data_IF_222038448859
#
_entry.id   IF_222038448859
#
_cell.length_a   1.000
_cell.length_b   1.000
_cell.length_c   1.000
_cell.angle_alpha   90.00
_cell.angle_beta   90.00
_cell.angle_gamma   90.00
#
_symmetry.space_group_name_H-M   'P 1'
#
loop_
_entity.id
_entity.type
_entity.pdbx_description
1 polymer ?
#
# COMPACT_ATOMS: atom_id res chain seq x y z
N UNK A 1 -3.24 5.89 17.32
CA UNK A 1 -2.90 5.73 18.74
C UNK A 1 -1.43 6.60 19.02
N UNK A 2 -0.66 6.17 19.86
CA UNK A 2 0.24 6.56 20.50
C UNK A 2 1.37 5.64 19.68
N UNK A 3 0.87 4.25 19.08
CA UNK A 3 2.28 3.67 18.62
C UNK A 3 2.48 3.92 17.14
N UNK A 4 1.10 4.88 16.47
CA UNK A 4 1.54 5.28 15.37
C UNK A 4 2.39 6.24 15.29
N UNK A 5 2.14 7.20 16.36
CA UNK A 5 2.83 8.47 16.37
C UNK A 5 4.39 7.90 16.29
N UNK A 6 4.76 6.88 17.04
CA UNK A 6 5.93 5.87 17.02
C UNK A 6 6.52 5.93 15.79
N UNK A 7 5.97 5.23 15.05
CA UNK A 7 6.50 4.73 13.85
C UNK A 7 6.37 5.55 12.79
N UNK A 8 5.47 6.80 12.84
CA UNK A 8 5.88 8.04 12.15
C UNK A 8 7.25 8.39 12.54
N UNK A 9 7.87 8.65 13.58
CA UNK A 9 8.58 9.41 14.05
C UNK A 9 9.96 8.29 13.55
N UNK A 10 9.99 6.72 13.78
CA UNK A 10 10.89 5.76 13.31
C UNK A 10 11.22 5.96 12.02
N UNK A 11 10.26 6.09 10.72
CA UNK A 11 10.21 6.00 9.46
C UNK A 11 11.04 7.17 9.19
N UNK A 12 10.34 8.72 9.63
CA UNK A 12 11.12 9.72 9.21
C UNK A 12 12.72 9.54 9.73
N UNK A 13 13.16 9.41 10.83
CA UNK A 13 14.41 8.80 10.70
C UNK A 13 14.82 8.28 10.08
N UNK A 14 14.36 6.94 9.76
CA UNK A 14 15.54 6.26 8.59
C UNK A 14 15.23 6.79 7.09
N UNK A 15 14.30 7.78 6.67
CA UNK A 15 14.22 8.29 5.60
C UNK A 15 15.08 9.58 5.80
N UNK A 16 15.37 9.70 6.72
CA UNK A 16 16.68 11.20 6.94
C UNK A 16 18.15 10.23 6.45
N UNK A 17 18.34 9.05 7.02
CA UNK A 17 19.59 8.49 7.38
C UNK A 17 19.50 7.64 5.45
N UNK A 18 18.13 7.65 4.68
CA UNK A 18 18.50 7.11 3.75
C UNK A 18 18.94 7.91 2.51
N UNK A 19 18.13 9.31 2.95
CA UNK A 19 18.03 10.76 2.45
C UNK A 19 19.29 10.89 1.94
N UNK A 20 20.39 11.02 3.64
CA UNK A 20 21.66 11.66 3.64
C UNK A 20 22.94 10.99 2.80
N UNK A 21 22.41 9.80 2.34
CA UNK A 21 23.34 8.75 1.49
C UNK A 21 23.27 8.75 -0.11
N UNK A 22 22.01 9.50 -0.72
CA UNK A 22 21.17 9.20 -1.65
C UNK A 22 21.83 10.79 -2.10
N UNK A 23 22.48 10.50 -3.74
CA UNK A 23 22.69 11.55 -4.62
C UNK A 23 21.42 12.27 -4.80
N UNK A 24 21.38 14.04 -5.02
CA UNK A 24 20.59 14.66 -4.91
C UNK A 24 19.23 15.04 -5.74
N UNK A 25 18.26 15.11 -5.72
CA UNK A 25 17.80 14.94 -6.52
C UNK A 25 16.14 14.16 -5.96
N UNK A 26 16.45 13.55 -5.56
CA UNK A 26 14.76 12.63 -5.28
C UNK A 26 13.46 13.07 -4.65
N UNK A 27 12.56 12.56 -5.36
CA UNK A 27 11.19 13.78 -5.03
C UNK A 27 10.01 12.28 -4.31
N UNK A 28 9.85 12.41 -3.45
CA UNK A 28 8.55 11.70 -3.20
C UNK A 28 7.23 12.67 -3.89
N UNK A 29 6.34 11.69 -4.66
CA UNK A 29 5.56 12.89 -5.30
C UNK A 29 3.95 12.67 -4.11
N UNK A 30 3.57 11.71 -3.54
CA UNK A 30 2.22 12.29 -3.33
C UNK A 30 2.46 12.96 -2.44
N UNK A 31 1.25 13.62 -2.45
CA UNK A 31 1.26 14.88 -0.97
C UNK A 31 -0.18 14.24 0.03
N UNK A 32 0.72 14.33 1.28
CA UNK A 32 0.02 13.96 2.30
C UNK A 32 -1.45 14.32 2.72
N UNK A 33 -1.64 15.41 2.74
CA UNK A 33 -2.82 16.37 2.43
C UNK A 33 -3.89 15.84 1.59
N UNK A 34 -3.67 15.67 0.06
CA UNK A 34 -4.37 15.48 -0.83
C UNK A 34 -4.71 13.60 -0.46
N UNK A 35 -3.43 13.01 -0.52
CA UNK A 35 -4.26 11.67 -0.48
C UNK A 35 -5.11 11.42 1.29
N UNK A 36 -5.08 12.25 2.17
CA UNK A 36 -5.69 12.25 3.93
C UNK A 36 -7.17 12.72 3.11
N UNK A 37 -7.56 13.73 2.22
CA UNK A 37 -8.43 14.39 1.59
C UNK A 37 -9.38 13.39 0.75
N UNK A 38 -8.97 12.80 -0.17
CA UNK A 38 -9.26 11.93 -1.38
C UNK A 38 -10.21 10.30 0.53
N UNK A 39 -9.49 9.79 0.88
CA UNK A 39 -9.33 9.03 1.91
C UNK A 39 -10.83 8.85 2.77
N UNK A 40 -10.20 10.73 3.59
CA UNK A 40 -11.38 11.06 4.23
C UNK A 40 -12.80 11.48 3.67
N UNK A 41 -13.05 11.20 2.17
CA UNK A 41 -13.81 11.36 1.77
C UNK A 41 -14.78 10.45 1.33
N UNK A 42 -14.34 8.63 1.32
CA UNK A 42 -15.20 8.03 1.73
C UNK A 42 -15.68 7.15 2.75
N UNK A 43 -16.57 6.35 2.35
CA UNK A 43 -17.17 5.51 3.48
C UNK A 43 -16.32 4.87 4.43
N UNK A 44 -16.67 5.05 5.79
CA UNK A 44 -15.76 4.23 6.96
C UNK A 44 -15.43 2.98 6.67
N UNK A 45 -16.67 2.53 5.59
CA UNK A 45 -16.39 0.82 5.76
C UNK A 45 -15.41 0.47 4.31
N UNK A 46 -15.15 1.34 3.57
CA UNK A 46 -14.18 1.38 2.62
C UNK A 46 -13.16 1.98 3.11
N UNK A 47 -12.67 2.93 4.19
CA UNK A 47 -11.57 3.30 4.99
C UNK A 47 -10.95 1.96 5.56
N UNK A 48 -11.95 1.27 6.18
CA UNK A 48 -11.23 0.26 7.40
C UNK A 48 -10.94 -0.90 6.61
N UNK A 49 -11.64 -1.25 5.10
CA UNK A 49 -10.87 -1.74 4.03
C UNK A 49 -9.54 -1.62 3.68
N UNK A 50 -9.57 -0.46 3.38
CA UNK A 50 -7.93 -0.34 3.22
C UNK A 50 -7.21 0.17 3.97
N UNK A 51 -7.20 0.53 5.67
CA UNK A 51 -6.39 0.01 6.62
C UNK A 51 -6.06 -1.13 6.67
N UNK A 52 -7.21 -1.92 7.34
CA UNK A 52 -6.31 -3.57 7.29
C UNK A 52 -5.98 -3.96 5.73
N UNK A 53 -5.93 -3.55 4.84
CA UNK A 53 -5.17 -4.11 3.43
C UNK A 53 -3.73 -3.31 3.96
N UNK A 54 -3.46 -2.48 4.06
CA UNK A 54 -2.31 -2.07 4.56
C UNK A 54 -1.83 -2.66 5.83
N UNK A 55 -2.05 -2.73 6.48
CA UNK A 55 -1.73 -3.96 7.87
C UNK A 55 -1.40 -5.07 7.52
N UNK A 56 -2.14 -5.60 6.69
CA UNK A 56 -1.75 -7.27 5.95
C UNK A 56 -0.66 -6.94 5.37
N UNK A 57 -0.75 -6.16 3.69
CA UNK A 57 0.69 -5.94 3.65
C UNK A 57 1.98 -5.62 3.79
N UNK A 58 1.92 -4.66 5.24
CA UNK A 58 2.62 -4.71 6.18
C UNK A 58 3.48 -6.43 6.78
N UNK A 59 2.57 -6.84 7.30
CA UNK A 59 3.20 -8.21 7.42
C UNK A 59 3.44 -8.53 6.95
N UNK A 60 3.20 -9.22 5.31
CA UNK A 60 3.31 -9.49 3.92
C UNK A 60 4.94 -9.17 3.77
N UNK A 61 5.45 -7.69 3.83
CA UNK A 61 6.39 -7.16 3.36
C UNK A 61 7.44 -7.46 4.46
N UNK A 62 7.32 -7.47 5.47
CA UNK A 62 8.27 -8.08 6.53
C UNK A 62 8.57 -9.21 6.11
N UNK A 63 7.62 -10.44 6.31
CA UNK A 63 8.14 -11.69 6.14
C UNK A 63 8.52 -11.92 4.81
N UNK A 64 8.35 -11.58 3.71
CA UNK A 64 9.03 -11.96 1.96
C UNK A 64 9.91 -11.19 1.69
N UNK A 65 10.05 -9.90 2.23
CA UNK A 65 11.17 -8.95 1.48
C UNK A 65 12.73 -8.65 2.68
N UNK A 66 12.01 -8.13 3.90
CA UNK A 66 12.95 -7.74 4.86
C UNK A 66 13.25 -9.12 5.54
N UNK A 67 12.96 -10.15 6.13
CA UNK A 67 13.23 -11.00 6.87
C UNK A 67 14.51 -12.27 6.37
N UNK A 68 13.79 -12.23 5.42
CA UNK A 68 15.08 -13.07 4.10
C UNK A 68 16.09 -12.31 3.75
N UNK A 69 15.96 -10.82 3.81
CA UNK A 69 17.22 -10.37 2.98
C UNK A 69 18.43 -10.22 3.89
N UNK A 70 19.79 -11.11 3.42
CA UNK A 70 20.96 -10.97 4.21
C UNK A 70 21.53 -10.14 3.69
N UNK A 71 21.11 -9.19 2.87
CA UNK A 71 22.14 -7.14 2.36
C UNK A 71 21.82 -6.49 3.64
N UNK A 72 19.91 -6.73 4.32
CA UNK A 72 19.99 -6.07 4.89
C UNK A 72 20.52 -5.85 6.59
N UNK A 73 20.98 -4.33 6.92
CA UNK A 73 21.45 -4.53 8.13
C UNK A 73 20.79 -4.79 9.60
N UNK A 74 21.68 -5.12 10.23
CA UNK A 74 20.63 -5.99 12.13
C UNK A 74 19.67 -4.54 11.75
N UNK A 75 20.33 -3.75 12.40
CA UNK A 75 19.06 -2.66 12.77
C UNK A 75 18.09 -2.25 11.93
N UNK A 76 18.24 -2.39 10.20
CA UNK A 76 17.34 -2.04 9.79
C UNK A 76 16.03 -3.19 10.08
N UNK A 77 16.64 -4.25 9.94
CA UNK A 77 15.98 -5.90 10.03
C UNK A 77 14.72 -5.42 11.61
N UNK A 78 15.65 -5.48 12.77
CA UNK A 78 15.30 -5.16 14.13
C UNK A 78 13.91 -3.90 14.49
N UNK A 79 14.16 -2.75 13.20
CA UNK A 79 12.96 -2.11 13.00
C UNK A 79 11.73 -2.50 12.63
N UNK A 80 11.81 -3.18 11.44
CA UNK A 80 11.02 -3.78 11.04
C UNK A 80 10.50 -5.10 11.64
N UNK A 81 11.20 -5.55 12.14
CA UNK A 81 10.67 -6.51 13.23
C UNK A 81 9.72 -6.19 14.55
N UNK A 82 9.61 -4.91 15.15
CA UNK A 82 9.31 -4.41 15.83
C UNK A 82 7.84 -4.18 15.51
N UNK A 83 8.19 -3.37 14.62
CA UNK A 83 6.68 -2.84 13.63
C UNK A 83 5.80 -3.93 13.43
N UNK A 84 6.70 -5.16 12.70
CA UNK A 84 5.73 -6.33 12.33
C UNK A 84 5.20 -6.33 13.54
N UNK A 85 5.21 -6.41 14.32
CA UNK A 85 5.22 -7.30 15.91
C UNK A 85 3.87 -6.66 16.46
N UNK A 86 3.82 -5.01 16.62
CA UNK A 86 2.51 -4.36 16.64
C UNK A 86 1.73 -4.38 15.79
N UNK A 87 2.11 -4.07 13.76
CA UNK A 87 0.58 -3.90 13.25
C UNK A 87 0.31 -5.61 13.20
N UNK A 88 0.85 -6.58 13.55
CA UNK A 88 0.04 -7.51 13.56
C UNK A 88 -0.97 -7.72 14.80
N UNK A 89 -0.69 -6.83 15.66
CA UNK A 89 -2.14 -6.64 16.41
C UNK A 89 -3.21 -5.13 15.66
N UNK A 90 -2.89 -4.51 15.42
CA UNK A 90 -3.71 -3.60 14.30
C UNK A 90 -4.45 -4.38 13.54
N UNK A 91 -3.53 -5.24 13.00
CA UNK A 91 -4.56 -5.61 12.01
C UNK A 91 -6.01 -6.43 12.49
N UNK A 92 -5.54 -7.29 13.53
CA UNK A 92 -6.99 -7.75 14.13
C UNK A 92 -7.65 -6.86 14.95
N UNK A 93 -7.07 -5.87 14.77
CA UNK A 93 -8.36 -4.82 15.65
C UNK A 93 -9.05 -3.99 14.18
N UNK A 94 -8.56 -3.92 13.00
CA UNK A 94 -8.85 -3.34 11.79
C UNK A 94 -9.75 -4.32 11.08
N UNK A 95 -9.70 -5.82 11.17
CA UNK A 95 -10.27 -6.99 11.20
C UNK A 95 -11.73 -6.50 11.92
N UNK A 96 -12.01 -6.74 13.20
CA UNK A 96 -12.72 -6.48 14.21
C UNK A 96 -13.73 -5.59 13.92
N UNK A 97 -12.88 -4.05 13.46
CA UNK A 97 -14.13 -2.66 13.34
C UNK A 97 -14.62 -2.79 12.03
N UNK A 98 -13.89 -3.36 11.25
CA UNK A 98 -14.55 -3.35 9.36
C UNK A 98 -15.69 -4.65 9.53
N UNK A 99 -15.19 -5.41 10.38
CA UNK A 99 -16.54 -6.49 10.29
C UNK A 99 -17.67 -5.81 10.93
N UNK A 100 -17.60 -5.35 12.26
CA UNK A 100 -18.47 -4.46 13.15
C UNK A 100 -19.59 -3.03 12.90
N UNK A 101 -18.23 -1.97 11.59
CA UNK A 101 -19.24 -1.29 10.68
C UNK A 101 -19.96 -2.11 9.45
N UNK A 102 -19.41 -3.19 9.29
CA UNK A 102 -20.31 -3.89 8.01
C UNK A 102 -21.91 -4.55 8.48
N UNK A 103 -21.87 -4.31 10.08
CA UNK A 103 -22.87 -5.23 10.29
C UNK A 103 -23.73 -4.13 10.59
N UNK A 104 -23.35 -2.42 10.70
CA UNK A 104 -24.47 -1.24 10.94
C UNK A 104 -25.11 -0.61 9.22
N UNK A 105 -24.33 -1.06 8.29
CA UNK A 105 -24.81 -0.83 7.12
C UNK A 105 -25.82 -1.42 6.29
N UNK A 106 -26.83 -1.13 5.75
CA UNK A 106 -27.97 -1.43 4.97
C UNK A 106 -27.51 -1.89 3.64
N UNK A 107 -28.06 -2.09 2.72
CA UNK A 107 -27.77 -3.20 1.75
C UNK A 107 -26.91 -2.46 0.51
N UNK A 108 -28.04 -0.95 0.54
CA UNK A 108 -27.60 0.29 -0.22
C UNK A 108 -26.04 1.03 -0.12
N UNK A 109 -25.88 0.89 1.06
CA UNK A 109 -24.82 1.64 2.09
C UNK A 109 -23.40 0.65 1.54
N UNK A 110 -23.80 -0.76 1.38
CA UNK A 110 -22.70 -1.92 1.56
C UNK A 110 -22.14 -1.74 -0.41
N UNK A 111 -23.15 -1.54 -0.96
CA UNK A 111 -23.24 -1.32 -2.76
C UNK A 111 -22.20 0.27 -2.77
N UNK A 112 -22.25 1.06 -2.04
CA UNK A 112 -21.89 2.56 -2.56
C UNK A 112 -20.56 2.30 -1.67
N UNK A 113 -20.53 1.70 -0.49
CA UNK A 113 -18.67 0.95 0.38
C UNK A 113 -17.95 0.53 -0.51
N UNK A 114 -18.10 -0.62 -1.31
CA UNK A 114 -17.73 -1.36 -2.52
C UNK A 114 -17.33 -0.33 -3.42
N UNK A 115 -18.12 0.73 -4.06
CA UNK A 115 -17.70 1.61 -5.12
C UNK A 115 -16.72 2.25 -5.02
N UNK A 116 -17.06 2.80 -3.32
CA UNK A 116 -15.49 3.90 -2.78
C UNK A 116 -14.43 3.31 -2.27
N UNK A 117 -14.39 1.55 -2.04
CA UNK A 117 -13.28 0.81 -1.94
C UNK A 117 -12.63 0.77 -3.96
N UNK A 118 -13.35 0.33 -4.63
CA UNK A 118 -12.83 0.45 -6.20
C UNK A 118 -12.09 1.97 -6.46
N UNK A 119 -12.66 2.73 -5.81
CA UNK A 119 -12.00 4.17 -6.14
C UNK A 119 -10.82 4.68 -5.20
N UNK A 120 -11.22 3.88 -4.20
CA UNK A 120 -9.48 4.00 -3.27
C UNK A 120 -8.34 3.30 -3.49
N UNK A 121 -8.60 2.30 -4.18
CA UNK A 121 -7.82 1.10 -5.54
C UNK A 121 -7.25 2.10 -6.23
N UNK A 122 -7.89 2.70 -7.10
CA UNK A 122 -7.53 3.81 -8.35
C UNK A 122 -6.99 4.54 -8.13
N UNK A 123 -7.36 5.50 -7.16
CA UNK A 123 -6.47 6.41 -6.45
C UNK A 123 -5.22 6.22 -5.98
N UNK A 124 -4.90 5.34 -5.32
CA UNK A 124 -3.90 3.96 -4.78
C UNK A 124 -2.67 4.14 -6.18
N UNK A 125 -3.08 3.81 -7.03
CA UNK A 125 -2.70 2.83 -8.18
C UNK A 125 -2.21 4.04 -8.97
N UNK A 126 -2.69 5.01 -9.35
CA UNK A 126 -2.44 6.30 -10.13
C UNK A 126 -1.45 7.28 -9.16
N UNK A 127 -1.55 7.04 -7.77
CA UNK A 127 -0.19 7.64 -6.92
C UNK A 127 1.31 6.62 -7.54
N UNK A 128 0.94 5.30 -7.08
CA UNK A 128 2.01 4.10 -7.50
C UNK A 128 2.85 4.98 -9.13
N UNK A 129 1.85 5.11 -10.03
CA UNK A 129 2.02 5.38 -11.10
C UNK A 129 3.54 6.35 -10.94
N UNK A 130 2.79 8.03 -10.72
CA UNK A 130 3.31 9.03 -10.50
C UNK A 130 4.57 8.77 -9.93
N UNK A 131 4.39 8.06 -8.24
CA UNK A 131 5.90 7.64 -8.27
C UNK A 131 7.32 6.54 -8.74
N UNK A 132 6.41 5.83 -9.91
CA UNK A 132 7.20 5.32 -10.50
C UNK A 132 7.97 6.10 -11.64
N UNK A 133 7.05 6.80 -12.53
CA UNK A 133 8.18 7.72 -13.42
C UNK A 133 8.70 8.42 -12.71
N UNK A 134 8.50 9.17 -11.53
CA UNK A 134 9.48 10.51 -10.49
C UNK A 134 10.87 9.12 -10.42
N UNK A 135 10.82 8.30 -9.92
CA UNK A 135 11.88 7.13 -9.49
C UNK A 135 12.44 7.30 -10.66
N UNK A 136 12.19 6.52 -11.75
CA UNK A 136 12.55 6.46 -13.05
C UNK A 136 13.31 7.58 -13.29
N UNK A 137 12.76 8.84 -13.84
CA UNK A 137 13.42 10.26 -14.03
C UNK A 137 14.63 10.36 -13.22
N UNK A 138 14.56 10.31 -11.32
CA UNK A 138 15.65 10.30 -10.89
C UNK A 138 16.61 9.22 -10.85
N UNK A 139 16.18 7.84 -11.11
CA UNK A 139 17.63 6.83 -11.66
C UNK A 139 18.11 7.32 -12.84
N UNK A 140 17.82 8.18 -13.44
CA UNK A 140 18.06 8.13 -14.99
C UNK A 140 19.20 9.62 -14.89
N UNK A 141 18.88 10.17 -13.94
CA UNK A 141 19.61 11.50 -13.68
C UNK A 141 21.20 11.06 -13.26
N UNK A 142 20.92 9.86 -12.03
CA UNK A 142 21.74 9.11 -11.10
C UNK A 142 22.76 8.52 -11.67
N UNK A 143 22.13 7.64 -12.22
CA UNK A 143 22.66 6.38 -13.32
C UNK A 143 24.23 6.43 -14.13
N UNK A 144 24.25 8.06 -14.76
CA UNK A 144 25.22 8.37 -15.54
C UNK A 144 25.38 7.29 -16.95
N UNK A 145 24.50 6.76 -17.42
CA UNK A 145 23.93 6.11 -18.16
C UNK A 145 23.25 6.78 -19.46
N UNK A 146 23.07 6.93 -20.79
CA UNK A 146 21.58 6.85 -21.92
C UNK A 146 20.92 5.86 -22.00
N UNK A 147 20.03 5.91 -21.73
CA UNK A 147 18.85 4.85 -22.45
C UNK A 147 17.64 5.52 -23.25
N UNK A 148 17.60 4.64 -24.40
CA UNK A 148 16.61 4.86 -25.66
C UNK A 148 15.16 5.24 -25.23
N UNK A 149 14.29 5.77 -25.59
CA UNK A 149 12.58 5.85 -24.82
C UNK A 149 12.20 4.50 -24.54
N UNK A 150 12.17 3.46 -25.23
CA UNK A 150 11.25 2.21 -25.14
C UNK A 150 12.40 1.35 -24.46
N UNK A 151 13.60 1.37 -23.45
CA UNK A 151 14.43 1.20 -22.34
C UNK A 151 13.89 2.10 -20.98
N UNK A 152 13.30 3.31 -21.42
CA UNK A 152 12.45 4.03 -20.44
C UNK A 152 11.21 3.55 -19.72
N UNK A 153 10.82 3.41 -20.68
CA UNK A 153 9.32 3.31 -20.94
C UNK A 153 9.73 1.41 -20.06
N UNK A 154 10.25 0.81 -20.28
CA UNK A 154 10.38 -0.58 -19.77
C UNK A 154 10.92 -0.32 -18.54
N UNK A 155 11.80 0.40 -17.83
CA UNK A 155 12.66 0.46 -16.19
C UNK A 155 11.02 1.13 -15.74
N UNK A 156 10.09 2.06 -16.11
CA UNK A 156 9.11 2.84 -15.77
C UNK A 156 7.77 1.63 -15.30
N UNK A 157 7.28 0.62 -16.23
CA UNK A 157 6.62 -0.58 -16.63
C UNK A 157 6.99 -1.61 -15.14
N UNK A 158 9.03 -1.43 -15.38
CA UNK A 158 9.22 -2.67 -13.60
C UNK A 158 9.27 -2.11 -12.63
N UNK A 159 9.29 -0.58 -12.33
CA UNK A 159 9.21 0.15 -11.39
C UNK A 159 7.72 0.21 -11.00
N UNK A 160 6.75 0.67 -11.58
CA UNK A 160 5.16 0.47 -11.24
C UNK A 160 4.78 -0.96 -11.07
N UNK A 161 5.53 -2.09 -11.60
CA UNK A 161 5.11 -3.64 -11.59
C UNK A 161 5.30 -4.01 -10.09
N UNK A 162 6.59 -3.56 -9.81
CA UNK A 162 7.35 -3.68 -8.22
C UNK A 162 6.65 -2.79 -6.85
N UNK A 163 5.64 -1.58 -7.24
CA UNK A 163 4.98 -0.84 -6.83
C UNK A 163 3.67 -1.83 -6.57
N UNK A 164 2.69 -1.75 -7.21
CA UNK A 164 1.74 -2.86 -7.30
C UNK A 164 2.11 -3.82 -6.61
N UNK A 165 2.83 -4.80 -6.94
CA UNK A 165 2.95 -5.92 -6.15
C UNK A 165 3.34 -5.42 -4.60
N UNK A 166 4.05 -4.73 -4.14
CA UNK A 166 4.36 -4.14 -2.76
C UNK A 166 2.89 -3.55 -2.06
N UNK A 167 2.53 -2.30 -2.94
CA UNK A 167 1.74 -2.28 -2.01
C UNK A 167 -0.18 -2.07 -2.48
N UNK A 168 -0.67 -3.06 -3.25
CA UNK A 168 -1.34 -3.65 -3.68
C UNK A 168 -1.61 -5.29 -3.51
N UNK A 169 -0.63 -5.94 -4.26
CA UNK A 169 -0.94 -7.34 -4.47
C UNK A 169 -0.75 -8.06 -3.54
N UNK A 170 0.19 -7.88 -2.31
CA UNK A 170 1.00 -8.66 -1.27
C UNK A 170 -0.11 -8.71 -0.56
N UNK A 171 -0.89 -7.16 -0.11
CA UNK A 171 -2.16 -7.68 0.84
C UNK A 171 -3.15 -8.26 0.16
N UNK A 172 -3.86 -7.94 -1.26
CA UNK A 172 -4.81 -8.63 -1.02
C UNK A 172 -4.70 -10.00 -1.23
N UNK A 173 -3.26 -10.63 -1.43
CA UNK A 173 -3.17 -11.98 -1.57
C UNK A 173 -2.92 -12.42 -0.11
N UNK A 174 -2.63 -11.68 0.62
CA UNK A 174 -2.71 -11.98 2.34
C UNK A 174 -4.29 -13.01 2.59
N UNK A 175 -3.79 -14.55 3.28
CA UNK A 175 -4.90 -15.36 3.12
C UNK A 175 -6.06 -14.72 4.39
N UNK A 176 -5.76 -13.81 5.00
CA UNK A 176 -6.64 -13.40 6.16
C UNK A 176 -7.68 -12.18 5.09
N UNK A 177 -7.22 -11.68 4.41
CA UNK A 177 -7.45 -10.61 3.14
C UNK A 177 -8.96 -11.19 2.41
N UNK A 178 -8.13 -12.16 1.86
CA UNK A 178 -9.12 -13.20 1.09
C UNK A 178 -9.84 -13.66 1.56
N UNK A 179 -9.89 -14.25 3.02
CA UNK A 179 -11.33 -14.61 3.97
C UNK A 179 -12.15 -13.97 4.46
N UNK A 180 -11.97 -12.32 4.87
CA UNK A 180 -11.81 -11.65 5.39
C UNK A 180 -13.70 -10.87 4.73
N UNK A 181 -14.24 -10.72 3.17
CA UNK A 181 -14.59 -10.21 2.63
C UNK A 181 -15.71 -11.67 2.48
N UNK A 182 -15.71 -12.68 2.40
CA UNK A 182 -16.67 -13.95 2.65
C UNK A 182 -17.53 -13.83 3.55
N UNK A 183 -18.55 -13.64 3.36
CA UNK A 183 -19.71 -13.22 4.21
C UNK A 183 -20.09 -11.54 4.39
N UNK A 184 -19.21 -10.84 3.79
CA UNK A 184 -19.49 -9.57 3.86
C UNK A 184 -19.83 -8.88 2.71
N UNK A 185 -19.96 -9.61 1.10
CA UNK A 185 -19.58 -8.74 0.61
C UNK A 185 -20.74 -9.99 -0.41
N UNK A 186 -21.44 -9.89 -1.46
CA UNK A 186 -22.23 -10.54 -2.41
C UNK A 186 -21.55 -11.56 -3.22
N UNK A 187 -21.80 -12.12 -4.38
CA UNK A 187 -21.06 -12.15 -5.55
C UNK A 187 -20.82 -11.47 -6.13
N UNK A 188 -21.80 -10.55 -6.63
CA UNK A 188 -22.03 -9.44 -7.86
C UNK A 188 -21.17 -8.07 -7.27
N UNK A 189 -20.88 -7.75 -5.68
CA UNK A 189 -19.85 -6.91 -5.73
C UNK A 189 -18.40 -7.46 -5.07
N UNK A 190 -18.36 -8.84 -5.29
CA UNK A 190 -16.69 -9.52 -5.16
C UNK A 190 -17.13 -9.65 -6.37
N UNK A 191 -17.76 -9.84 -7.85
CA UNK A 191 -17.00 -9.83 -9.20
C UNK A 191 -16.54 -7.91 -9.42
N UNK A 192 -17.62 -7.25 -9.55
CA UNK A 192 -17.02 -5.91 -9.44
C UNK A 192 -15.73 -5.52 -9.08
N UNK A 193 -15.41 -6.08 -7.70
CA UNK A 193 -14.08 -5.91 -7.17
C UNK A 193 -12.69 -6.01 -7.69
N UNK A 194 -13.31 -7.30 -8.55
CA UNK A 194 -12.55 -8.47 -9.08
C UNK A 194 -11.88 -7.36 -10.65
N UNK A 195 -12.92 -7.30 -11.17
CA UNK A 195 -12.90 -6.58 -12.73
C UNK A 195 -11.75 -5.27 -12.23
N UNK A 196 -12.33 -4.64 -10.99
CA UNK A 196 -11.46 -3.07 -10.94
C UNK A 196 -9.95 -3.49 -10.46
N UNK A 197 -9.80 -4.79 -9.99
CA UNK A 197 -8.41 -5.56 -9.50
C UNK A 197 -7.55 -6.25 -10.86
N UNK A 198 -8.36 -6.44 -12.20
CA UNK A 198 -7.87 -7.38 -12.80
C UNK A 198 -6.40 -5.98 -13.41
N UNK A 199 -6.72 -5.28 -13.96
CA UNK A 199 -5.99 -4.47 -14.61
C UNK A 199 -4.77 -4.31 -14.24
N UNK A 200 -4.81 -4.52 -12.35
CA UNK A 200 -3.66 -3.83 -11.38
C UNK A 200 -2.72 -5.35 -11.92
N UNK A 201 -3.11 -6.57 -11.99
CA UNK A 201 -2.07 -7.96 -11.99
C UNK A 201 -1.57 -8.50 -13.06
N UNK A 202 -1.74 -7.51 -14.29
CA UNK A 202 -1.18 -7.77 -15.62
C UNK A 202 0.43 -7.07 -15.48
#
# INVERSE_FOLDING_TARGET
SDEEIKHQELFRRIDRWIADEMPPGYRFVPQSNEMASIVLSKSTWAVLALTCHIELLTLAHYKDSIEPNDQASALYKDVFLYHWKEESQHAILDELEWRREHEKLTAEQREHAVDDLVELVGALDQVLQAQAEADTQYFLTICGRSYSPNAVDKITSVVFKAYRWQFIISGIKHLRFVELPRGMITEAQGHRINEALAPLLS
#
